data_IF_656625230931
#
_entry.id   IF_656625230931
#
_cell.length_a   1.000
_cell.length_b   1.000
_cell.length_c   1.000
_cell.angle_alpha   90.00
_cell.angle_beta   90.00
_cell.angle_gamma   90.00
#
_symmetry.space_group_name_H-M   'P 1'
#
loop_
_entity.id
_entity.type
_entity.pdbx_description
1 polymer ?
#
# COMPACT_ATOMS: atom_id res chain seq x y z
N UNK A 1 -0.30 -27.96 -2.08
CA UNK A 1 0.35 -26.36 -1.64
C UNK A 1 -0.45 -25.63 -0.50
N UNK A 2 0.33 -25.41 0.48
CA UNK A 2 -0.70 -24.67 1.75
C UNK A 2 -0.13 -23.19 1.85
N UNK A 3 -1.55 -22.35 1.75
CA UNK A 3 -1.19 -20.52 0.94
C UNK A 3 -1.38 -20.22 2.44
N UNK A 4 -0.10 -19.54 3.41
CA UNK A 4 -0.36 -18.42 3.96
C UNK A 4 -0.79 -17.07 3.70
N UNK A 5 -2.32 -16.76 4.74
CA UNK A 5 -2.34 -15.08 4.09
C UNK A 5 -2.25 -14.24 5.86
N UNK A 6 -1.74 -13.59 5.54
CA UNK A 6 -1.08 -12.31 6.18
C UNK A 6 -2.12 -11.25 6.59
N UNK A 7 -2.71 -11.40 7.99
CA UNK A 7 -3.80 -10.29 8.82
C UNK A 7 -3.39 -9.50 9.38
N UNK A 8 -3.75 -8.11 9.62
CA UNK A 8 -3.35 -7.43 10.66
C UNK A 8 -3.67 -7.97 12.24
N UNK A 9 -2.48 -8.03 12.82
CA UNK A 9 -3.13 -8.12 14.21
C UNK A 9 -4.28 -7.73 15.20
N UNK A 10 -4.44 -6.73 14.53
CA UNK A 10 -6.11 -6.25 15.31
C UNK A 10 -7.50 -7.39 14.55
N UNK A 11 -7.19 -7.50 13.60
CA UNK A 11 -8.06 -8.66 12.61
C UNK A 11 -7.97 -10.04 13.26
N UNK A 12 -7.31 -10.60 13.77
CA UNK A 12 -6.90 -11.72 14.87
C UNK A 12 -8.23 -12.71 15.38
N UNK A 13 -9.10 -12.00 15.40
CA UNK A 13 -10.32 -12.52 15.83
C UNK A 13 -11.19 -12.93 14.61
N UNK A 14 -11.23 -12.47 13.61
CA UNK A 14 -11.42 -12.78 12.56
C UNK A 14 -10.80 -13.83 11.87
N UNK A 15 -9.74 -14.44 12.19
CA UNK A 15 -9.30 -15.36 11.30
C UNK A 15 -10.22 -16.51 11.66
N UNK A 16 -11.19 -16.63 12.09
CA UNK A 16 -12.15 -17.92 11.91
C UNK A 16 -12.78 -18.07 10.73
N UNK A 17 -12.91 -16.26 9.96
CA UNK A 17 -13.82 -16.93 9.00
C UNK A 17 -13.05 -17.26 7.54
N UNK A 18 -11.72 -17.58 8.03
CA UNK A 18 -10.90 -18.17 7.10
C UNK A 18 -10.50 -19.59 7.35
N UNK A 19 -11.46 -20.40 8.14
CA UNK A 19 -11.28 -22.29 7.99
C UNK A 19 -11.20 -22.70 7.10
N UNK A 20 -10.01 -22.93 6.57
CA UNK A 20 -9.79 -23.51 5.83
C UNK A 20 -8.28 -24.82 5.86
N UNK A 21 -8.22 -26.15 5.79
CA UNK A 21 -7.24 -26.81 6.22
C UNK A 21 -5.96 -26.37 5.48
N UNK A 22 -6.27 -25.86 4.05
CA UNK A 22 -5.20 -25.59 3.23
C UNK A 22 -4.97 -23.69 3.33
N UNK A 23 -4.90 -23.29 4.39
CA UNK A 23 -4.81 -21.52 4.54
C UNK A 23 -4.24 -21.40 5.93
N UNK A 24 -2.96 -21.36 6.06
CA UNK A 24 -2.39 -21.17 7.63
C UNK A 24 -2.85 -19.31 7.64
N UNK A 25 -2.97 -18.78 8.34
CA UNK A 25 -3.45 -17.41 8.83
C UNK A 25 -2.29 -17.02 9.96
N UNK A 26 -1.37 -16.06 9.91
CA UNK A 26 -0.64 -15.26 10.42
C UNK A 26 -0.89 -14.14 10.38
N UNK A 27 -0.30 -13.19 11.36
CA UNK A 27 -0.39 -12.11 12.06
C UNK A 27 0.68 -11.25 11.71
N UNK A 28 0.42 -9.76 11.54
CA UNK A 28 1.20 -8.71 11.84
C UNK A 28 0.93 -7.73 12.28
N UNK A 29 1.55 -6.50 12.61
CA UNK A 29 1.58 -5.39 13.38
C UNK A 29 1.42 -4.71 12.38
N UNK A 30 0.02 -3.72 12.17
CA UNK A 30 -0.50 -2.90 11.23
C UNK A 30 -0.56 -1.55 12.17
N UNK A 31 0.75 -1.19 12.36
CA UNK A 31 1.26 0.16 13.65
C UNK A 31 1.60 1.19 12.27
N UNK A 32 1.48 2.23 12.09
CA UNK A 32 2.59 3.61 12.22
C UNK A 32 3.54 3.89 12.87
N UNK A 33 4.84 3.88 12.52
CA UNK A 33 5.66 4.33 13.08
C UNK A 33 5.91 5.60 12.54
N UNK A 34 6.61 6.52 12.99
CA UNK A 34 7.26 8.00 12.44
C UNK A 34 8.03 8.31 13.84
N UNK A 35 9.12 9.01 13.29
CA UNK A 35 9.96 9.10 14.02
C UNK A 35 11.45 9.62 13.71
N UNK A 36 12.40 9.44 14.46
CA UNK A 36 14.16 9.76 13.64
C UNK A 36 14.21 8.35 13.04
N UNK A 37 14.83 8.42 11.89
CA UNK A 37 14.96 7.18 10.90
C UNK A 37 15.67 6.06 12.17
N UNK A 38 16.90 5.95 13.04
CA UNK A 38 17.18 4.90 13.54
C UNK A 38 16.07 4.26 14.61
N UNK A 39 14.85 4.56 15.35
CA UNK A 39 13.85 4.51 16.03
C UNK A 39 13.03 3.51 15.23
N UNK A 40 12.85 4.15 14.08
CA UNK A 40 11.75 3.57 12.72
C UNK A 40 12.34 2.45 12.32
N UNK A 41 13.85 2.80 12.26
CA UNK A 41 14.70 1.20 11.54
C UNK A 41 14.22 -0.26 12.87
N UNK A 42 14.62 0.33 13.61
CA UNK A 42 14.32 -0.39 15.12
C UNK A 42 13.00 -1.05 14.77
N UNK A 43 11.96 -0.22 14.94
CA UNK A 43 10.98 -0.39 15.10
C UNK A 43 10.09 -1.53 13.74
N UNK A 44 10.72 -1.74 12.68
CA UNK A 44 10.38 -1.79 11.68
C UNK A 44 11.29 -3.60 11.59
N UNK A 45 12.14 -3.44 12.05
CA UNK A 45 13.33 -4.98 12.21
C UNK A 45 12.19 -5.38 13.57
N UNK A 46 12.10 -5.18 14.69
CA UNK A 46 11.55 -5.54 15.51
C UNK A 46 10.20 -6.50 15.28
N UNK A 47 9.67 -5.47 13.87
CA UNK A 47 7.89 -6.41 12.92
C UNK A 47 6.83 -5.48 14.13
N UNK A 48 7.74 -4.62 14.85
CA UNK A 48 6.42 -3.78 15.50
C UNK A 48 5.49 -2.38 15.23
N UNK A 49 5.97 -1.97 13.69
CA UNK A 49 5.18 -1.57 12.79
C UNK A 49 5.64 -1.28 11.19
N UNK A 50 5.35 -0.38 11.00
CA UNK A 50 5.79 0.42 9.19
C UNK A 50 5.46 1.53 8.80
N UNK A 51 6.00 2.20 8.23
CA UNK A 51 5.99 3.31 7.32
C UNK A 51 4.09 3.72 7.30
N UNK A 52 3.70 5.01 7.71
CA UNK A 52 2.15 4.78 7.96
C UNK A 52 1.40 4.19 6.61
N UNK A 53 0.51 3.20 6.46
CA UNK A 53 -0.02 2.22 5.51
C UNK A 53 -0.74 3.41 5.06
N UNK A 54 -1.58 3.51 4.02
CA UNK A 54 -2.70 4.37 3.21
C UNK A 54 -3.22 3.25 2.73
N UNK A 55 -2.56 2.37 2.02
CA UNK A 55 -3.07 0.96 1.21
C UNK A 55 -2.41 -0.30 1.56
N UNK A 56 -2.40 -0.98 0.69
CA UNK A 56 -2.36 -2.63 0.90
C UNK A 56 -0.75 -2.61 0.39
N UNK A 57 0.30 -2.01 -0.38
CA UNK A 57 1.21 -1.77 -0.73
C UNK A 57 2.26 -1.60 0.14
N UNK A 58 2.35 -0.89 1.16
CA UNK A 58 3.02 -0.44 2.55
C UNK A 58 3.09 -2.12 3.40
N UNK A 59 2.21 -2.66 3.75
CA UNK A 59 2.08 -3.47 4.34
C UNK A 59 2.41 -5.11 3.39
N UNK A 60 2.29 -5.11 2.21
CA UNK A 60 2.58 -5.92 1.43
C UNK A 60 4.78 -6.45 1.00
N UNK A 61 4.96 -5.24 1.14
CA UNK A 61 6.36 -4.74 0.58
C UNK A 61 7.11 -5.19 2.18
N UNK A 62 6.62 -4.45 3.24
CA UNK A 62 6.87 -4.77 4.60
C UNK A 62 7.04 -6.37 4.63
N UNK A 63 5.62 -6.79 4.27
CA UNK A 63 5.87 -8.39 4.42
C UNK A 63 6.88 -9.09 3.75
N UNK A 64 7.15 -9.01 2.64
CA UNK A 64 8.08 -8.96 1.97
C UNK A 64 9.60 -9.20 2.54
N UNK A 65 9.92 -7.95 3.03
CA UNK A 65 11.01 -7.72 3.58
C UNK A 65 11.47 -8.38 4.65
N UNK A 66 10.30 -8.43 5.26
CA UNK A 66 10.51 -9.53 6.71
C UNK A 66 10.47 -11.03 7.00
N UNK A 67 9.55 -11.48 5.75
CA UNK A 67 10.62 -13.18 4.69
C UNK A 67 11.56 -13.35 4.65
N UNK A 68 12.28 -12.17 3.93
CA UNK A 68 13.48 -12.47 3.84
C UNK A 68 13.37 -12.02 2.20
N UNK A 69 12.89 -12.18 1.54
CA UNK A 69 12.92 -11.55 -0.02
C UNK A 69 14.18 -10.62 0.15
N UNK A 70 14.99 -10.85 -0.87
CA UNK A 70 16.37 -9.87 -1.20
C UNK A 70 15.68 -9.12 -2.63
N UNK A 71 14.91 -9.13 -3.40
CA UNK A 71 13.99 -8.42 -4.61
C UNK A 71 12.78 -8.61 -4.11
N UNK A 72 12.42 -7.43 -4.75
CA UNK A 72 11.03 -7.17 -4.35
C UNK A 72 10.91 -6.41 -5.84
N UNK A 73 9.63 -7.41 -7.04
CA UNK A 73 9.08 -6.61 -7.91
C UNK A 73 7.53 -6.54 -8.01
N UNK A 74 7.21 -4.95 -7.99
CA UNK A 74 5.95 -4.45 -7.95
C UNK A 74 5.75 -4.32 -9.70
N UNK A 75 4.28 -4.58 -9.55
CA UNK A 75 3.60 -4.98 -11.13
C UNK A 75 2.00 -4.37 -10.57
N UNK A 76 1.45 -3.77 -11.53
CA UNK A 76 0.07 -2.92 -11.09
C UNK A 76 0.08 -2.27 -10.76
N UNK A 77 1.14 -1.25 -9.95
CA UNK A 77 1.03 -0.18 -9.34
C UNK A 77 1.51 1.16 -9.85
N UNK A 78 0.25 1.48 -10.64
CA UNK A 78 0.60 2.85 -11.25
C UNK A 78 -0.12 4.27 -11.02
N UNK A 79 -0.84 4.21 -9.66
CA UNK A 79 -1.24 5.08 -9.08
C UNK A 79 -1.56 6.09 -10.01
N UNK A 80 -2.41 6.01 -11.28
CA UNK A 80 -2.64 6.90 -12.49
C UNK A 80 -3.94 7.53 -11.57
N UNK A 81 -4.59 7.23 -10.69
CA UNK A 81 -6.00 7.92 -10.17
C UNK A 81 -5.67 9.44 -9.76
N UNK A 82 -4.06 9.45 -9.19
CA UNK A 82 -4.13 10.98 -9.06
C UNK A 82 -4.03 11.96 -9.86
N UNK A 83 -3.67 11.15 -11.62
CA UNK A 83 -3.97 12.34 -12.79
C UNK A 83 -5.68 12.37 -13.12
N UNK A 84 -6.66 11.92 -12.21
CA UNK A 84 -7.62 11.90 -12.59
C UNK A 84 -9.11 12.94 -11.53
N UNK A 85 -7.64 13.54 -10.38
CA UNK A 85 -8.15 13.97 -9.19
C UNK A 85 -9.20 15.42 -9.65
N UNK A 86 -9.94 15.37 -9.03
CA UNK A 86 -10.43 17.04 -9.89
C UNK A 86 -11.87 17.54 -9.13
N UNK A 87 -12.08 18.82 -8.92
CA UNK A 87 -13.10 19.41 -8.43
C UNK A 87 -14.56 19.86 -9.52
N UNK A 88 -15.63 19.41 -9.33
CA UNK A 88 -16.73 19.50 -9.93
C UNK A 88 -17.32 20.95 -9.66
N UNK A 89 -18.35 21.33 -10.63
CA UNK A 89 -19.08 22.86 -10.52
C UNK A 89 -19.94 22.97 -9.33
N UNK A 90 -20.09 21.69 -8.49
CA UNK A 90 -20.54 21.41 -7.11
C UNK A 90 -19.92 21.88 -5.53
N UNK A 91 -18.66 21.78 -6.30
CA UNK A 91 -17.35 21.96 -5.26
C UNK A 91 -17.12 20.54 -4.26
N UNK A 92 -17.83 18.98 -5.46
CA UNK A 92 -17.31 18.12 -4.45
C UNK A 92 -15.75 17.67 -5.36
N UNK A 93 -14.97 16.87 -4.66
CA UNK A 93 -13.80 16.29 -4.98
C UNK A 93 -14.07 14.86 -5.71
N UNK A 94 -14.00 14.91 -6.63
CA UNK A 94 -14.31 13.86 -7.49
C UNK A 94 -13.18 12.88 -8.32
N UNK A 95 -13.06 11.59 -8.25
CA UNK A 95 -11.92 11.08 -8.96
C UNK A 95 -12.43 10.13 -10.21
N UNK A 96 -12.00 10.22 -11.32
CA UNK A 96 -12.83 9.09 -12.16
C UNK A 96 -11.57 8.06 -12.68
N UNK A 97 -11.88 7.13 -12.12
CA UNK A 97 -10.66 6.00 -12.32
C UNK A 97 -11.33 4.91 -13.72
N UNK A 98 -9.59 4.91 -14.27
CA UNK A 98 -10.27 4.34 -15.43
C UNK A 98 -9.71 3.07 -15.05
N UNK A 99 -10.29 1.81 -14.95
CA UNK A 99 -10.10 0.51 -14.52
C UNK A 99 -9.91 -0.33 -15.84
N UNK A 100 -9.28 -1.40 -16.01
CA UNK A 100 -8.95 -2.26 -16.80
C UNK A 100 -10.17 -2.86 -17.28
N UNK A 101 -10.82 -3.60 -15.99
CA UNK A 101 -12.14 -4.02 -16.02
C UNK A 101 -12.94 -3.61 -15.80
N UNK A 102 -14.53 -3.53 -16.86
CA UNK A 102 -15.69 -2.89 -16.59
C UNK A 102 -16.01 -3.76 -15.60
N UNK A 103 -16.23 -2.08 -14.68
CA UNK A 103 -16.08 -1.67 -13.43
C UNK A 103 -17.77 -2.29 -13.41
N UNK A 104 -18.74 -2.55 -12.03
CA UNK A 104 -19.88 -2.54 -11.60
C UNK A 104 -19.82 -1.18 -11.14
N UNK A 105 -21.21 -0.84 -12.06
CA UNK A 105 -21.73 0.52 -11.64
C UNK A 105 -22.00 1.20 -9.93
N UNK A 106 -22.07 0.04 -8.77
CA UNK A 106 -22.11 0.38 -7.81
C UNK A 106 -20.11 0.45 -7.23
N UNK A 107 -19.48 0.11 -7.89
CA UNK A 107 -18.28 0.20 -7.37
C UNK A 107 -17.80 1.93 -7.50
N UNK A 108 -17.88 2.07 -8.88
CA UNK A 108 -17.97 3.53 -9.33
C UNK A 108 -18.68 4.43 -8.77
N UNK A 109 -19.69 4.11 -8.02
CA UNK A 109 -20.56 4.96 -7.29
C UNK A 109 -20.07 4.96 -5.88
N UNK A 110 -19.59 3.53 -5.18
CA UNK A 110 -18.44 3.65 -4.14
C UNK A 110 -17.32 4.77 -3.92
N UNK A 111 -16.70 4.95 -4.95
CA UNK A 111 -15.46 5.53 -5.08
C UNK A 111 -15.91 6.47 -5.32
N UNK A 112 -16.83 7.16 -6.19
CA UNK A 112 -17.79 8.83 -6.24
C UNK A 112 -17.77 8.73 -4.57
N UNK A 113 -18.48 8.26 -4.13
CA UNK A 113 -18.60 8.46 -2.61
C UNK A 113 -17.75 8.70 -1.66
N UNK A 114 -16.71 8.25 -1.70
CA UNK A 114 -16.16 8.18 -0.87
C UNK A 114 -14.67 9.85 -1.08
N UNK A 115 -14.76 9.95 -1.53
CA UNK A 115 -14.20 11.46 -2.16
C UNK A 115 -14.78 12.93 -2.01
N UNK A 116 -15.62 12.35 -2.61
CA UNK A 116 -17.25 13.73 -2.19
C UNK A 116 -17.08 14.25 -0.41
N UNK A 117 -16.63 13.33 0.23
CA UNK A 117 -16.77 13.71 1.25
C UNK A 117 -15.80 14.39 2.06
N UNK A 118 -14.35 14.70 1.15
CA UNK A 118 -13.34 14.82 1.83
C UNK A 118 -13.08 16.53 0.99
N UNK A 119 -12.68 17.08 1.51
CA UNK A 119 -12.20 18.29 1.09
C UNK A 119 -10.42 18.09 0.28
N UNK A 120 -10.40 18.33 -0.60
CA UNK A 120 -9.31 18.42 -1.75
C UNK A 120 -8.08 18.38 -0.96
N UNK A 121 -7.58 19.55 0.20
CA UNK A 121 -6.20 19.16 0.79
C UNK A 121 -6.19 17.99 2.16
N UNK A 122 -7.52 17.49 1.97
CA UNK A 122 -7.65 15.95 2.97
C UNK A 122 -6.96 14.71 1.80
N UNK A 123 -7.73 14.90 0.80
CA UNK A 123 -7.18 13.81 -0.07
C UNK A 123 -5.83 14.27 -0.22
N UNK A 124 -5.27 15.36 -0.88
CA UNK A 124 -3.62 15.38 -1.30
C UNK A 124 -3.03 15.09 -0.15
N UNK A 125 -3.39 15.36 1.30
CA UNK A 125 -2.40 14.96 2.08
C UNK A 125 -2.31 13.41 2.45
N UNK A 126 -3.49 12.56 2.54
CA UNK A 126 -3.50 11.19 2.62
C UNK A 126 -2.81 10.82 1.36
N UNK A 127 -2.77 10.86 -0.17
CA UNK A 127 -1.86 10.92 -1.05
C UNK A 127 -0.52 10.89 -0.64
N UNK A 128 0.06 12.44 -0.58
CA UNK A 128 1.16 12.95 0.01
C UNK A 128 1.73 11.77 1.54
N UNK A 129 1.24 11.11 2.19
CA UNK A 129 1.61 10.10 3.24
C UNK A 129 1.94 9.12 2.60
N UNK A 130 1.20 8.55 1.76
CA UNK A 130 0.85 7.34 0.78
C UNK A 130 2.37 7.15 0.44
N UNK A 131 2.89 8.48 -0.62
CA UNK A 131 3.95 8.53 -0.99
C UNK A 131 5.34 9.06 -0.65
N UNK A 132 5.41 9.49 0.75
CA UNK A 132 6.63 9.73 1.75
C UNK A 132 6.57 8.62 2.34
N UNK A 133 5.47 7.17 2.65
CA UNK A 133 5.82 5.45 2.95
C UNK A 133 6.33 5.12 2.00
N UNK A 134 6.57 5.27 0.99
CA UNK A 134 7.04 4.62 -0.21
C UNK A 134 8.45 5.19 -0.12
N UNK A 135 9.00 6.34 -0.05
CA UNK A 135 10.52 6.70 -0.19
C UNK A 135 10.74 6.12 1.61
N UNK A 136 10.24 6.49 2.64
CA UNK A 136 10.69 5.16 3.73
C UNK A 136 11.03 4.08 3.44
N UNK A 137 10.03 3.32 3.00
CA UNK A 137 10.36 1.82 2.05
C UNK A 137 11.09 1.54 1.70
N UNK A 138 11.62 2.70 0.94
CA UNK A 138 12.72 2.12 0.03
C UNK A 138 14.01 2.33 0.41
N UNK A 139 14.43 3.46 1.41
CA UNK A 139 15.23 3.84 2.67
C UNK A 139 15.30 2.51 3.40
N UNK A 140 14.41 1.99 4.07
CA UNK A 140 14.44 1.23 5.15
C UNK A 140 15.06 -0.40 3.90
N UNK A 141 14.73 -0.58 3.19
CA UNK A 141 14.85 -1.88 2.21
C UNK A 141 16.49 -2.06 2.12
N UNK A 142 17.00 -0.92 1.22
CA UNK A 142 18.55 -0.27 1.26
C UNK A 142 18.94 -0.32 1.97
N UNK A 143 18.97 0.03 3.65
CA UNK A 143 19.62 -0.62 4.49
C UNK A 143 19.32 -2.00 5.37
N UNK A 144 18.62 -2.75 4.40
CA UNK A 144 18.56 -4.30 4.48
C UNK A 144 19.31 -4.89 3.43
N UNK A 145 19.53 -4.66 2.57
CA UNK A 145 20.00 -5.29 1.29
C UNK A 145 18.84 -5.77 0.65
N UNK A 146 17.94 -5.33 0.25
CA UNK A 146 16.59 -5.20 -0.36
C UNK A 146 16.65 -4.36 -1.57
N UNK A 147 16.36 -5.07 -2.81
CA UNK A 147 16.34 -4.32 -3.94
C UNK A 147 14.40 -4.06 -3.59
N UNK A 148 14.18 -3.09 -4.38
CA UNK A 148 12.65 -2.73 -4.41
C UNK A 148 12.63 -2.41 -6.02
N UNK A 149 11.95 -3.35 -7.26
CA UNK A 149 11.91 -2.23 -8.21
C UNK A 149 10.43 -2.14 -8.76
N UNK A 150 9.97 -1.35 -9.23
CA UNK A 150 8.88 -0.99 -9.79
C UNK A 150 9.04 -1.08 -11.01
N UNK A 151 8.68 -2.44 -11.35
CA UNK A 151 7.96 -3.04 -13.31
C UNK A 151 6.98 -2.53 -13.74
N UNK A 152 6.22 -1.61 -13.38
CA UNK A 152 4.72 -0.86 -13.50
C UNK A 152 5.21 -0.17 -14.77
N UNK A 153 4.92 -0.10 -16.19
CA UNK A 153 4.89 1.42 -17.10
C UNK A 153 4.00 2.35 -16.24
N UNK A 154 4.44 3.41 -17.00
CA UNK A 154 3.63 4.66 -16.68
C UNK A 154 3.50 5.24 -15.20
N UNK A 155 4.10 4.16 -14.02
CA UNK A 155 3.33 4.37 -12.90
C UNK A 155 3.83 5.74 -12.29
N UNK A 156 3.13 6.41 -11.30
CA UNK A 156 3.55 7.77 -10.82
C UNK A 156 4.41 7.49 -9.48
N UNK A 157 4.97 6.40 -8.86
CA UNK A 157 5.64 6.16 -7.26
C UNK A 157 6.55 6.24 -8.09
N UNK A 158 7.13 7.45 -7.65
CA UNK A 158 9.15 7.60 -8.03
C UNK A 158 10.11 7.59 -6.87
N UNK A 159 9.27 6.51 -5.54
CA UNK A 159 10.36 5.96 -4.80
C UNK A 159 11.14 4.93 -5.04
N UNK A 160 10.60 3.68 -6.27
CA UNK A 160 11.30 2.58 -6.46
C UNK A 160 11.96 2.63 -7.65
N UNK A 161 13.47 2.33 -8.15
CA UNK A 161 13.99 2.28 -9.18
C UNK A 161 12.90 1.72 -10.37
N UNK A 162 13.71 2.45 -11.36
CA UNK A 162 12.39 1.27 -12.87
C UNK A 162 13.04 0.01 -12.78
N UNK A 163 12.68 -0.95 -13.41
CA UNK A 163 13.11 -2.03 -14.04
C UNK A 163 12.59 -3.31 -14.55
N UNK A 164 12.83 -4.18 -15.38
CA UNK A 164 11.99 -5.34 -15.44
C UNK A 164 11.82 -6.24 -14.95
N UNK A 165 11.55 -7.18 -15.22
CA UNK A 165 10.92 -8.61 -14.22
C UNK A 165 12.32 -9.55 -14.62
N UNK A 166 13.44 -9.92 -14.36
CA UNK A 166 14.23 -10.91 -14.98
C UNK A 166 14.40 -12.06 -13.72
#
# INVERSE_FOLDING_TARGET
FGMTLLIPAACRRRARLFDNPMLKVDTFNFVAVEGFGWFEDAMFGMRRGMPRPRNVMVPSIMAGIWLGYKRICLLGADHSWLSTLTVNDRNEVVSVQPHFYKEDEREEKRIRQEYVRHPLHEVLDSMAIAFRSYHRLQAYAASRGVSIVNATPGSMIDAFPRGEIS
#
